data_IF_673787073445
#
_entry.id   IF_673787073445
#
_cell.length_a   1.000
_cell.length_b   1.000
_cell.length_c   1.000
_cell.angle_alpha   90.00
_cell.angle_beta   90.00
_cell.angle_gamma   90.00
#
_symmetry.space_group_name_H-M   'P 1'
#
loop_
_entity.id
_entity.type
_entity.pdbx_description
1 polymer ?
#
# COMPACT_ATOMS: atom_id res chain seq x y z
N UNK A 1 -5.07 4.87 10.07
CA UNK A 1 -6.27 3.86 9.07
C UNK A 1 -4.87 2.58 8.67
N UNK A 2 -5.46 1.32 8.64
CA UNK A 2 -5.32 0.83 8.54
C UNK A 2 -5.17 0.16 6.79
N UNK A 3 -4.13 -0.48 5.95
CA UNK A 3 -4.49 -0.47 4.79
C UNK A 3 -5.67 -1.55 4.28
N UNK A 4 -6.26 -2.51 4.74
CA UNK A 4 -7.45 -2.97 4.52
C UNK A 4 -8.26 -1.91 4.56
N UNK A 5 -8.52 -1.22 5.50
CA UNK A 5 -9.38 -0.05 5.52
C UNK A 5 -9.37 0.91 4.46
N UNK A 6 -8.44 1.28 3.62
CA UNK A 6 -8.08 2.40 2.52
C UNK A 6 -8.69 1.63 1.57
N UNK A 7 -9.09 0.15 1.40
CA UNK A 7 -9.21 -0.56 0.43
C UNK A 7 -10.76 -1.11 0.39
N UNK A 8 -11.51 -0.85 1.56
CA UNK A 8 -12.43 -1.39 2.63
C UNK A 8 -13.37 -2.23 1.53
N UNK A 9 -14.02 -1.26 0.66
CA UNK A 9 -15.25 -1.74 -0.44
C UNK A 9 -14.78 -2.92 -1.47
N UNK A 10 -13.68 -3.20 -1.65
CA UNK A 10 -12.91 -4.19 -2.30
C UNK A 10 -12.56 -5.36 -1.85
N UNK A 11 -12.51 -5.18 -0.55
CA UNK A 11 -11.95 -6.39 0.75
C UNK A 11 -13.67 -6.88 0.90
N UNK A 12 -14.39 -6.36 0.69
CA UNK A 12 -15.92 -6.62 1.25
C UNK A 12 -16.59 -7.39 0.01
N UNK A 13 -16.34 -6.58 -1.00
CA UNK A 13 -16.84 -7.99 -2.54
C UNK A 13 -16.09 -8.71 -2.47
N UNK A 14 -14.74 -8.79 -2.64
CA UNK A 14 -13.66 -10.31 -2.15
C UNK A 14 -14.36 -11.42 -1.54
N UNK A 15 -14.65 -10.72 -0.18
CA UNK A 15 -15.43 -11.74 0.98
C UNK A 15 -16.64 -12.27 0.25
N UNK A 16 -17.44 -11.69 0.02
CA UNK A 16 -18.78 -12.10 -0.79
C UNK A 16 -18.71 -13.07 -1.99
N UNK A 17 -17.43 -12.56 -2.78
CA UNK A 17 -17.63 -13.71 -3.62
C UNK A 17 -16.67 -15.18 -3.30
N UNK A 18 -15.58 -14.54 -2.98
CA UNK A 18 -15.19 -16.17 -2.15
C UNK A 18 -16.26 -17.05 -1.07
N UNK A 19 -17.04 -16.23 -0.35
CA UNK A 19 -17.96 -16.83 0.46
C UNK A 19 -19.13 -17.44 -0.73
N UNK A 20 -19.34 -16.69 -1.92
CA UNK A 20 -20.36 -17.54 -2.40
C UNK A 20 -19.96 -18.86 -3.32
N UNK A 21 -18.48 -18.99 -3.39
CA UNK A 21 -17.72 -19.95 -4.06
C UNK A 21 -17.67 -21.27 -3.20
N UNK A 22 -17.05 -21.11 -2.17
CA UNK A 22 -16.60 -22.15 -1.01
C UNK A 22 -17.58 -22.80 -0.05
N UNK A 23 -18.80 -22.34 -0.33
CA UNK A 23 -20.18 -22.43 1.02
C UNK A 23 -19.68 -22.23 2.18
N UNK A 24 -18.56 -21.15 2.48
CA UNK A 24 -18.01 -20.79 3.97
C UNK A 24 -18.63 -19.31 4.07
N UNK A 25 -18.29 -18.71 5.70
CA UNK A 25 -18.55 -17.82 5.89
C UNK A 25 -17.28 -17.34 5.78
N UNK A 26 -16.74 -16.34 4.97
CA UNK A 26 -15.84 -15.46 5.34
C UNK A 26 -15.48 -13.95 5.75
N UNK A 27 -13.99 -14.36 6.61
CA UNK A 27 -14.25 -13.21 7.31
C UNK A 27 -12.69 -12.92 7.24
N UNK A 28 -12.56 -10.93 7.10
CA UNK A 28 -10.72 -10.43 6.89
C UNK A 28 -10.59 -9.52 7.99
N UNK A 29 -9.80 -9.60 8.85
CA UNK A 29 -9.32 -8.63 9.56
C UNK A 29 -7.95 -8.31 9.77
N UNK A 30 -8.28 -6.81 10.21
CA UNK A 30 -7.09 -5.70 9.93
C UNK A 30 -6.10 -6.43 11.23
N UNK A 31 -5.23 -5.90 11.12
CA UNK A 31 -3.39 -6.02 12.11
C UNK A 31 -3.92 -5.89 13.52
N UNK A 32 -5.06 -4.95 13.79
CA UNK A 32 -5.57 -4.49 14.92
C UNK A 32 -6.72 -5.18 15.52
N UNK A 33 -7.06 -6.31 14.80
CA UNK A 33 -7.96 -7.44 14.84
C UNK A 33 -9.41 -6.55 14.39
N UNK A 34 -9.64 -5.57 13.75
CA UNK A 34 -10.59 -4.95 13.77
C UNK A 34 -11.35 -5.53 11.77
N UNK A 35 -12.33 -6.03 12.62
CA UNK A 35 -13.13 -7.09 11.09
C UNK A 35 -13.50 -5.71 10.29
N UNK A 36 -12.56 -5.74 8.68
CA UNK A 36 -12.79 -4.97 8.19
C UNK A 36 -14.06 -5.88 6.86
N UNK A 37 -14.24 -6.52 6.42
CA UNK A 37 -15.09 -7.65 6.11
C UNK A 37 -15.87 -8.85 6.55
N UNK A 38 -17.12 -9.49 6.31
CA UNK A 38 -17.48 -10.84 7.10
C UNK A 38 -19.07 -10.77 6.32
N UNK A 39 -19.10 -12.14 6.05
CA UNK A 39 -20.31 -12.55 5.12
C UNK A 39 -21.11 -13.72 6.12
N UNK A 40 -22.46 -13.47 5.50
CA UNK A 40 -23.20 -14.48 6.38
C UNK A 40 -23.17 -14.27 7.90
N UNK A 41 -23.50 -15.46 8.63
CA UNK A 41 -23.82 -15.21 10.07
C UNK A 41 -22.65 -14.05 11.04
N UNK A 42 -21.40 -13.94 10.09
CA UNK A 42 -19.99 -13.09 11.20
C UNK A 42 -20.71 -11.72 10.20
N UNK A 43 -21.41 -11.24 9.11
CA UNK A 43 -22.05 -9.93 8.71
C UNK A 43 -22.35 -8.96 9.13
N UNK A 44 -23.12 -9.26 10.25
CA UNK A 44 -23.29 -7.94 11.68
C UNK A 44 -22.09 -7.89 12.58
N UNK A 45 -21.27 -8.46 12.52
CA UNK A 45 -20.09 -8.29 13.23
C UNK A 45 -19.12 -6.92 12.93
N UNK A 46 -19.15 -6.65 11.42
CA UNK A 46 -18.33 -5.52 10.39
C UNK A 46 -18.25 -4.56 11.48
N UNK A 47 -17.17 -3.94 11.49
CA UNK A 47 -16.66 -2.60 12.55
C UNK A 47 -16.23 -3.09 13.69
N UNK A 48 -16.82 -4.39 14.29
CA UNK A 48 -16.23 -4.65 16.03
C UNK A 48 -14.70 -5.78 15.51
N UNK A 49 -14.05 -5.51 16.50
CA UNK A 49 -13.27 -6.03 17.14
C UNK A 49 -13.46 -7.88 16.78
N UNK A 50 -12.51 -8.36 16.42
CA UNK A 50 -12.28 -10.29 16.37
C UNK A 50 -11.64 -9.98 18.07
N UNK A 51 -12.12 -11.90 18.38
CA UNK A 51 -11.29 -11.89 19.62
C UNK A 51 -10.60 -13.17 19.35
N UNK A 52 -10.71 -13.45 18.17
CA UNK A 52 -10.16 -14.91 17.87
C UNK A 52 -8.83 -15.49 17.98
N UNK A 53 -8.75 -16.73 18.30
CA UNK A 53 -7.06 -16.97 18.99
C UNK A 53 -6.64 -17.33 17.75
N UNK A 54 -7.04 -17.93 16.82
CA UNK A 54 -6.06 -18.64 15.38
C UNK A 54 -5.85 -17.15 14.84
N UNK A 55 -6.79 -16.06 14.84
CA UNK A 55 -5.72 -15.06 13.74
C UNK A 55 -4.82 -14.31 14.64
N UNK A 56 -5.01 -14.53 15.71
CA UNK A 56 -3.81 -13.48 16.72
C UNK A 56 -2.57 -14.06 16.71
N UNK A 57 -2.18 -15.89 16.21
CA UNK A 57 -1.64 -16.62 16.17
C UNK A 57 -0.92 -16.50 14.84
N UNK A 58 -1.71 -16.34 14.13
CA UNK A 58 -1.78 -16.17 12.35
C UNK A 58 -0.58 -14.97 12.06
N UNK A 59 -1.18 -13.72 13.26
CA UNK A 59 -0.70 -12.44 13.03
C UNK A 59 0.56 -12.25 13.46
N UNK A 60 0.63 -13.05 14.37
CA UNK A 60 2.25 -13.61 15.35
C UNK A 60 3.24 -13.75 14.69
N UNK A 61 2.92 -15.23 14.26
CA UNK A 61 3.86 -15.91 13.53
C UNK A 61 3.77 -16.21 11.81
N UNK A 62 2.73 -15.47 10.88
CA UNK A 62 3.13 -15.33 10.01
C UNK A 62 2.10 -16.46 9.43
N UNK A 63 2.00 -17.34 9.76
CA UNK A 63 1.73 -19.22 9.21
C UNK A 63 0.80 -19.04 9.10
N UNK A 64 -0.26 -19.46 7.64
CA UNK A 64 -1.53 -20.08 7.55
C UNK A 64 -1.84 -21.09 8.57
N UNK A 65 -2.74 -21.49 8.80
CA UNK A 65 -3.66 -22.70 10.17
C UNK A 65 -4.67 -23.45 9.21
N UNK A 66 -4.44 -24.14 9.35
CA UNK A 66 -6.05 -25.54 8.98
C UNK A 66 -6.90 -25.91 10.46
N UNK A 67 -7.31 -25.45 10.94
CA UNK A 67 -7.82 -26.01 12.53
C UNK A 67 -8.86 -26.78 12.49
N UNK A 68 -9.18 -27.70 12.44
CA UNK A 68 -10.23 -28.89 12.77
C UNK A 68 -11.02 -29.02 14.02
N UNK A 69 -11.83 -28.28 14.24
CA UNK A 69 -12.53 -28.27 15.49
C UNK A 69 -12.02 -27.22 16.44
N UNK A 70 -12.32 -26.04 15.79
CA UNK A 70 -11.23 -24.93 16.83
C UNK A 70 -11.68 -24.91 18.22
N UNK A 71 -13.13 -25.14 18.68
CA UNK A 71 -13.51 -25.36 20.24
C UNK A 71 -12.63 -25.83 20.84
N UNK A 72 -11.60 -27.56 20.18
CA UNK A 72 -10.97 -28.51 20.99
C UNK A 72 -9.55 -27.80 20.59
N UNK A 73 -9.20 -27.23 20.14
CA UNK A 73 -7.68 -26.69 19.35
C UNK A 73 -7.05 -26.09 20.51
N UNK A 74 -5.57 -25.96 20.84
CA UNK A 74 -4.95 -25.80 21.80
C UNK A 74 -4.85 -24.22 21.63
N UNK A 75 -4.61 -23.35 20.49
CA UNK A 75 -4.75 -22.60 20.69
C UNK A 75 -6.00 -21.72 21.08
N UNK A 76 -7.26 -22.53 21.13
CA UNK A 76 -8.58 -21.85 21.80
C UNK A 76 -9.03 -22.24 23.01
N UNK A 77 -7.77 -22.74 23.69
CA UNK A 77 -7.92 -23.38 25.41
C UNK A 77 -8.24 -21.86 26.01
N UNK A 78 -8.02 -20.84 25.79
CA UNK A 78 -7.92 -19.36 26.39
C UNK A 78 -8.93 -18.75 25.74
N UNK A 79 -9.51 -19.26 24.87
CA UNK A 79 -10.42 -18.28 23.78
C UNK A 79 -11.59 -18.07 24.88
N UNK A 80 -12.93 -16.82 25.01
CA UNK A 80 -13.58 -16.35 25.22
C UNK A 80 -15.02 -16.58 24.63
N UNK A 81 -14.85 -17.35 23.81
CA UNK A 81 -15.87 -17.63 23.03
C UNK A 81 -15.97 -19.17 22.84
N UNK A 82 -15.06 -20.08 23.16
CA UNK A 82 -14.95 -21.81 23.31
C UNK A 82 -16.09 -22.27 23.46
N UNK A 83 -16.64 -22.24 24.32
CA UNK A 83 -18.40 -22.98 25.25
C UNK A 83 -19.13 -22.98 24.07
N UNK A 84 -19.06 -21.18 23.25
CA UNK A 84 -20.02 -20.74 22.07
C UNK A 84 -19.55 -20.89 20.53
N UNK A 85 -18.38 -22.01 20.67
CA UNK A 85 -18.08 -21.77 19.36
C UNK A 85 -18.73 -22.56 18.34
N UNK A 86 -19.11 -21.98 17.17
CA UNK A 86 -20.22 -22.61 16.60
C UNK A 86 -19.04 -22.80 15.11
N UNK A 87 -17.97 -22.55 15.09
CA UNK A 87 -17.02 -22.95 13.75
C UNK A 87 -16.69 -24.47 14.10
N UNK A 88 -16.72 -25.01 13.16
CA UNK A 88 -16.38 -26.54 12.82
C UNK A 88 -15.19 -27.31 12.10
N UNK A 89 -14.85 -25.99 11.60
CA UNK A 89 -13.48 -25.99 11.16
C UNK A 89 -13.21 -24.89 10.28
N UNK A 90 -11.73 -24.06 10.43
CA UNK A 90 -11.22 -22.61 9.96
C UNK A 90 -9.98 -22.98 9.61
N UNK A 91 -10.08 -22.18 8.30
CA UNK A 91 -8.87 -22.26 7.37
C UNK A 91 -8.42 -20.58 7.55
N UNK A 92 -6.88 -20.29 8.08
CA UNK A 92 -6.81 -18.60 7.89
C UNK A 92 -5.38 -18.97 7.22
N UNK A 93 -5.27 -17.55 6.42
CA UNK A 93 -3.78 -17.09 6.01
C UNK A 93 -3.62 -15.74 6.12
N UNK A 94 -2.04 -15.31 6.81
CA UNK A 94 -1.60 -13.79 6.69
C UNK A 94 -2.03 -13.14 5.14
N UNK A 95 -2.76 -11.65 5.38
CA UNK A 95 -1.96 -10.91 5.06
C UNK A 95 -1.05 -10.46 4.93
N UNK A 96 0.02 -10.40 3.85
CA UNK A 96 1.44 -9.33 4.12
C UNK A 96 0.87 -8.47 2.74
N UNK A 97 1.71 -7.34 3.46
CA UNK A 97 1.83 -6.51 2.22
C UNK A 97 3.08 -5.67 2.54
N UNK A 98 4.32 -6.13 1.63
CA UNK A 98 5.41 -5.11 1.83
C UNK A 98 6.39 -5.81 2.86
N UNK A 99 6.34 -7.08 3.51
CA UNK A 99 7.15 -7.69 4.29
C UNK A 99 6.44 -7.48 5.65
N UNK A 100 5.32 -7.09 5.93
CA UNK A 100 3.98 -6.31 7.07
C UNK A 100 3.09 -7.29 7.07
N UNK A 101 2.70 -7.97 7.97
CA UNK A 101 1.16 -8.65 8.36
C UNK A 101 0.43 -7.56 8.78
N UNK A 102 -0.45 -7.41 7.79
CA UNK A 102 -1.47 -6.18 7.64
C UNK A 102 -3.03 -6.75 7.87
N UNK A 103 -3.22 -8.16 8.20
CA UNK A 103 -4.44 -8.59 8.26
C UNK A 103 -4.55 -10.25 8.25
N UNK A 104 -5.34 -10.46 8.52
CA UNK A 104 -6.13 -12.22 8.15
C UNK A 104 -6.70 -12.74 7.46
N UNK A 105 -6.95 -13.29 6.21
CA UNK A 105 -8.46 -13.59 5.94
C UNK A 105 -8.81 -15.22 6.33
N UNK A 106 -10.01 -15.48 7.09
CA UNK A 106 -10.55 -16.46 7.54
C UNK A 106 -11.26 -16.68 6.87
N UNK A 107 -11.55 -18.47 6.85
CA UNK A 107 -12.56 -18.99 5.89
C UNK A 107 -13.55 -20.05 6.96
N UNK A 108 -14.39 -19.67 7.36
CA UNK A 108 -14.73 -20.88 8.50
C UNK A 108 -16.03 -21.90 8.24
N UNK A 109 -15.96 -23.02 8.42
CA UNK A 109 -17.15 -23.75 8.37
C UNK A 109 -18.18 -23.87 9.49
N UNK A 110 -19.76 -23.90 9.28
CA UNK A 110 -20.38 -23.83 10.65
C UNK A 110 -20.72 -24.80 10.86
N UNK A 111 -21.01 -25.74 9.54
CA UNK A 111 -21.45 -27.33 9.61
C UNK A 111 -20.55 -28.69 8.91
N UNK A 112 -21.11 -29.82 9.47
CA UNK A 112 -20.45 -30.53 9.54
C UNK A 112 -20.09 -30.94 8.16
N UNK A 113 -21.54 -30.63 7.85
CA UNK A 113 -21.85 -30.86 5.93
C UNK A 113 -20.43 -30.12 5.43
N UNK A 114 -20.40 -28.54 5.61
CA UNK A 114 -19.55 -27.76 5.06
C UNK A 114 -18.09 -28.42 5.42
N UNK A 115 -17.72 -28.73 6.56
CA UNK A 115 -16.46 -29.05 7.45
C UNK A 115 -16.04 -30.59 6.32
N UNK A 116 -16.69 -31.08 5.92
CA UNK A 116 -16.23 -32.65 5.58
C UNK A 116 -16.55 -32.47 3.68
N UNK A 117 -17.10 -31.35 3.65
CA UNK A 117 -16.64 -30.70 2.04
C UNK A 117 -15.07 -30.51 2.11
N UNK A 118 -14.85 -29.55 3.18
CA UNK A 118 -13.68 -28.92 3.19
C UNK A 118 -12.48 -29.79 3.38
N UNK A 119 -12.24 -30.42 4.05
CA UNK A 119 -11.53 -31.59 4.48
C UNK A 119 -10.91 -32.53 3.37
N UNK A 120 -12.17 -32.65 2.49
CA UNK A 120 -11.59 -33.38 1.50
C UNK A 120 -10.76 -32.53 0.41
N UNK A 121 -10.28 -31.64 0.73
CA UNK A 121 -10.01 -30.94 -0.56
C UNK A 121 -9.09 -29.81 0.43
N UNK A 122 -8.57 -30.17 1.23
CA UNK A 122 -8.21 -29.49 2.41
C UNK A 122 -7.28 -28.21 1.70
N UNK A 123 -6.12 -28.66 1.18
CA UNK A 123 -5.19 -28.58 0.50
C UNK A 123 -5.64 -27.40 -0.63
N UNK A 124 -6.41 -27.37 -1.34
CA UNK A 124 -6.91 -26.70 -2.06
C UNK A 124 -7.73 -25.35 -1.55
N UNK A 125 -8.30 -25.84 -0.27
CA UNK A 125 -8.98 -24.42 0.34
C UNK A 125 -7.90 -23.92 0.63
N UNK A 126 -6.93 -24.03 1.33
CA UNK A 126 -6.05 -23.45 1.89
C UNK A 126 -5.29 -22.45 0.81
N UNK A 127 -4.67 -23.18 -0.18
CA UNK A 127 -3.97 -22.82 -1.58
C UNK A 127 -4.71 -21.53 -1.93
N UNK A 128 -6.47 -21.56 -2.03
CA UNK A 128 -7.03 -20.96 -2.29
C UNK A 128 -7.07 -19.45 -1.55
N UNK A 129 -7.38 -19.39 -0.21
CA UNK A 129 -7.26 -18.74 0.87
C UNK A 129 -5.76 -17.63 0.67
N UNK A 130 -4.88 -18.55 0.48
CA UNK A 130 -3.70 -17.70 0.87
C UNK A 130 -3.27 -16.72 -0.88
N UNK A 131 -3.82 -17.68 -1.93
CA UNK A 131 -4.20 -16.60 -3.23
C UNK A 131 -5.07 -15.38 -3.37
N UNK A 132 -5.91 -15.81 -2.31
CA UNK A 132 -7.16 -14.22 -2.29
C UNK A 132 -6.36 -13.24 -1.10
N UNK A 133 -5.26 -13.94 -0.55
CA UNK A 133 -4.56 -13.06 0.67
C UNK A 133 -3.63 -12.29 -0.25
N UNK A 134 -2.82 -12.96 -1.10
CA UNK A 134 -1.85 -12.42 -2.12
C UNK A 134 -2.58 -11.23 -3.06
N UNK A 135 -3.59 -11.54 -3.67
CA UNK A 135 -4.65 -11.10 -4.37
C UNK A 135 -5.11 -9.31 -3.64
N UNK A 136 -5.42 -9.74 -2.15
CA UNK A 136 -5.84 -8.64 -1.64
C UNK A 136 -4.71 -7.15 -1.77
N UNK A 137 -3.21 -7.70 -1.24
CA UNK A 137 -1.47 -7.54 -1.36
C UNK A 137 -1.86 -6.65 -1.99
N UNK A 138 -2.35 -7.25 -3.46
CA UNK A 138 -1.77 -6.51 -4.88
C UNK A 138 -2.91 -5.54 -4.96
N UNK A 139 -3.91 -5.75 -4.96
CA UNK A 139 -4.90 -4.57 -5.28
C UNK A 139 -4.66 -3.56 -3.93
N UNK A 140 -4.11 -3.75 -2.39
CA UNK A 140 -3.46 -2.79 -2.24
C UNK A 140 -2.07 -1.83 -3.06
N UNK A 141 -1.25 -1.95 -3.12
CA UNK A 141 -0.25 -2.16 -4.50
C UNK A 141 -0.66 -1.04 -5.33
N UNK A 142 -1.90 -1.38 -6.00
CA UNK A 142 -2.19 -0.76 -7.27
C UNK A 142 -2.96 0.17 -6.70
N UNK A 143 -4.09 0.38 -5.31
CA UNK A 143 -4.78 1.43 -4.88
C UNK A 143 -3.56 2.66 -4.28
N UNK A 144 -2.73 2.63 -4.02
CA UNK A 144 -1.23 3.40 -3.72
C UNK A 144 -0.34 3.98 -4.68
N UNK A 145 -0.44 3.12 -5.70
CA UNK A 145 0.49 3.43 -7.05
C UNK A 145 -0.96 5.01 -7.68
N UNK A 146 -2.24 4.40 -7.69
CA UNK A 146 -3.23 5.37 -8.12
C UNK A 146 -3.10 6.49 -7.86
N UNK A 147 -3.22 6.37 -5.51
CA UNK A 147 -3.04 7.67 -4.87
C UNK A 147 -1.83 8.98 -5.34
N UNK A 148 -0.52 7.82 -5.12
CA UNK A 148 0.37 8.37 -5.69
C UNK A 148 0.63 9.42 -7.07
N UNK A 149 -0.22 8.67 -8.08
CA UNK A 149 0.03 9.30 -9.26
C UNK A 149 -1.70 10.54 -9.45
N UNK A 150 -2.08 10.44 -8.89
CA UNK A 150 -3.52 11.44 -8.31
C UNK A 150 -2.46 12.57 -7.60
N UNK A 151 -1.39 12.57 -7.23
CA UNK A 151 -1.11 13.12 -6.00
C UNK A 151 0.09 13.93 -7.02
N UNK A 152 0.55 13.11 -7.81
CA UNK A 152 1.97 13.43 -8.77
C UNK A 152 1.65 14.52 -9.94
N UNK A 153 -0.30 14.09 -10.59
CA UNK A 153 -0.83 15.15 -11.47
C UNK A 153 -1.26 16.52 -10.66
N UNK A 154 -1.45 16.16 -9.20
CA UNK A 154 -1.43 17.64 -8.37
C UNK A 154 -0.26 18.38 -8.74
N UNK A 155 0.68 17.94 -8.40
CA UNK A 155 2.06 18.42 -8.40
C UNK A 155 2.40 19.31 -9.77
N UNK A 156 2.23 18.50 -10.72
CA UNK A 156 2.36 19.09 -12.32
C UNK A 156 1.72 20.07 -12.45
N UNK A 157 0.46 20.04 -12.23
CA UNK A 157 -0.48 21.26 -12.49
C UNK A 157 -0.10 22.61 -11.52
N UNK A 158 0.56 22.18 -10.81
CA UNK A 158 1.12 23.73 -9.36
C UNK A 158 2.42 23.82 -10.00
N UNK A 159 3.37 23.24 -10.56
CA UNK A 159 4.69 23.79 -10.91
C UNK A 159 4.10 24.42 -12.34
N UNK A 160 3.62 23.93 -12.88
CA UNK A 160 3.11 24.17 -14.31
C UNK A 160 2.22 25.53 -14.27
N UNK A 161 1.89 26.05 -13.17
CA UNK A 161 1.16 27.54 -12.90
C UNK A 161 2.27 28.60 -12.48
N UNK A 162 3.62 28.00 -12.33
CA UNK A 162 4.60 28.49 -11.57
C UNK A 162 5.32 29.11 -12.82
N UNK A 163 5.60 30.83 -11.85
CA UNK A 163 6.36 31.58 -12.80
C UNK A 163 7.70 31.43 -12.98
N UNK A 164 8.11 30.73 -12.54
CA UNK A 164 9.78 30.09 -12.62
C UNK A 164 9.98 29.05 -12.77
N UNK A 165 10.82 28.88 -13.08
CA UNK A 165 12.15 27.47 -13.38
C UNK A 165 11.33 26.10 -12.20
N UNK A 166 10.99 25.01 -12.54
CA UNK A 166 10.30 24.07 -11.56
C UNK A 166 11.20 22.63 -12.19
N UNK A 167 11.80 21.43 -11.25
CA UNK A 167 11.97 20.64 -11.66
C UNK A 167 12.01 19.34 -10.42
N UNK A 168 10.87 18.32 -11.02
CA UNK A 168 10.70 17.20 -9.85
C UNK A 168 11.87 16.33 -9.75
N UNK A 169 12.63 16.09 -8.73
CA UNK A 169 13.75 15.15 -8.48
C UNK A 169 13.30 13.78 -7.85
N UNK A 170 13.66 12.82 -8.05
CA UNK A 170 13.58 11.26 -7.12
C UNK A 170 14.52 11.58 -6.33
N UNK A 171 14.71 10.44 -5.29
CA UNK A 171 16.07 10.44 -4.49
C UNK A 171 17.39 10.32 -4.60
N UNK A 172 17.43 9.86 -6.40
CA UNK A 172 18.58 9.88 -6.72
C UNK A 172 19.07 10.85 -7.86
N UNK A 173 18.23 12.10 -7.30
CA UNK A 173 18.32 13.19 -8.70
C UNK A 173 18.24 13.25 -10.33
N UNK A 174 17.46 12.27 -10.10
CA UNK A 174 16.57 11.48 -11.48
C UNK A 174 14.97 12.45 -11.72
N UNK A 175 15.38 13.18 -13.00
CA UNK A 175 14.00 14.28 -13.32
C UNK A 175 12.95 13.13 -13.26
N UNK A 176 12.16 13.26 -12.65
CA UNK A 176 10.76 12.71 -12.37
C UNK A 176 9.79 13.35 -13.72
N UNK A 177 9.88 14.70 -13.39
CA UNK A 177 9.10 16.02 -13.94
C UNK A 177 9.58 17.72 -13.63
N UNK A 178 9.05 18.49 -14.95
CA UNK A 178 9.76 19.66 -14.75
C UNK A 178 8.49 20.15 -15.72
N UNK A 179 8.98 21.80 -15.75
CA UNK A 179 7.72 22.71 -16.57
C UNK A 179 8.10 23.05 -17.15
N UNK A 180 7.63 23.63 -18.15
CA UNK A 180 7.98 24.23 -19.77
C UNK A 180 9.29 25.04 -19.95
N UNK A 181 9.28 26.02 -18.44
CA UNK A 181 10.55 27.11 -18.21
C UNK A 181 11.78 26.21 -17.70
N UNK A 182 11.57 25.46 -17.23
CA UNK A 182 12.60 24.61 -16.80
C UNK A 182 13.52 24.08 -17.95
N UNK A 183 12.65 23.20 -18.81
CA UNK A 183 12.77 22.24 -20.29
C UNK A 183 14.01 23.25 -20.89
N UNK A 184 13.11 24.51 -21.26
CA UNK A 184 14.07 25.74 -21.77
C UNK A 184 14.92 26.13 -22.02
N UNK A 185 14.82 26.46 -20.14
CA UNK A 185 16.73 26.89 -19.97
C UNK A 185 17.48 26.37 -19.27
N UNK A 186 17.12 24.89 -19.16
CA UNK A 186 18.14 23.69 -19.07
C UNK A 186 18.35 23.01 -20.02
N UNK A 187 17.52 23.32 -21.42
CA UNK A 187 17.78 23.01 -23.11
C UNK A 187 18.06 21.48 -22.99
N UNK A 188 16.70 20.68 -22.13
CA UNK A 188 16.91 18.63 -22.33
C UNK A 188 15.75 18.60 -22.93
N UNK A 189 16.20 17.34 -23.28
CA UNK A 189 14.85 16.58 -24.32
C UNK A 189 13.32 16.16 -23.41
N UNK A 190 12.75 17.12 -24.19
CA UNK A 190 11.35 16.79 -23.86
C UNK A 190 10.53 15.10 -23.33
N UNK A 191 11.37 14.09 -23.79
CA UNK A 191 11.41 12.93 -23.62
C UNK A 191 12.37 12.55 -22.51
N UNK A 192 12.71 12.86 -21.66
CA UNK A 192 13.72 12.81 -20.34
C UNK A 192 13.14 11.78 -19.46
N UNK A 193 11.71 11.95 -19.30
CA UNK A 193 10.93 11.05 -18.80
C UNK A 193 10.99 8.99 -19.22
N UNK A 194 11.93 9.24 -20.30
CA UNK A 194 12.02 7.88 -20.61
C UNK A 194 13.66 7.24 -20.54
N UNK A 195 14.33 8.73 -20.36
CA UNK A 195 15.99 8.62 -20.55
C UNK A 195 16.53 8.63 -19.06
N UNK A 196 15.77 8.83 -18.25
CA UNK A 196 16.28 9.25 -16.67
C UNK A 196 17.22 9.69 -16.42
N UNK A 197 17.54 10.67 -16.75
CA UNK A 197 18.04 12.34 -16.91
C UNK A 197 18.71 12.73 -15.78
N UNK A 198 19.83 12.61 -14.84
CA UNK A 198 20.46 12.97 -13.85
C UNK A 198 20.39 14.69 -13.59
N UNK A 199 20.43 15.10 -12.80
CA UNK A 199 20.19 16.86 -12.69
C UNK A 199 21.16 16.79 -11.58
N UNK A 200 22.36 17.01 -11.74
CA UNK A 200 22.89 17.36 -9.82
C UNK A 200 23.22 18.73 -9.84
N UNK A 201 22.44 19.33 -8.24
CA UNK A 201 22.76 20.79 -8.21
C UNK A 201 23.69 21.01 -6.97
N UNK A 202 24.90 21.52 -7.16
CA UNK A 202 25.60 21.61 -6.32
C UNK A 202 25.45 22.80 -5.86
N UNK A 203 25.44 23.28 -4.26
CA UNK A 203 25.15 24.56 -4.00
C UNK A 203 26.92 25.57 -4.02
N UNK A 204 26.76 26.59 -4.10
CA UNK A 204 28.25 27.54 -4.48
C UNK A 204 28.28 28.09 -2.66
N UNK A 205 29.10 28.46 -2.26
CA UNK A 205 29.09 29.37 -1.08
C UNK A 205 28.73 31.16 -1.17
N UNK A 206 27.86 31.18 -1.95
CA UNK A 206 27.61 32.75 -2.02
C UNK A 206 26.01 32.05 -2.05
N UNK A 207 25.45 33.71 -1.46
CA UNK A 207 23.86 33.32 -1.38
C UNK A 207 23.46 34.69 -2.19
N UNK A 208 22.42 34.85 -2.73
CA UNK A 208 21.72 36.18 -3.02
C UNK A 208 20.25 35.79 -2.48
N UNK A 209 19.48 37.22 -2.00
CA UNK A 209 18.29 37.30 -0.94
C UNK A 209 17.84 36.75 -0.01
N UNK A 210 19.26 35.90 0.57
CA UNK A 210 18.73 34.25 1.38
C UNK A 210 18.63 33.28 0.63
N UNK A 211 18.84 32.99 -0.51
CA UNK A 211 18.56 31.84 -1.42
C UNK A 211 19.77 31.34 -2.02
N UNK A 212 20.38 29.84 -1.94
CA UNK A 212 21.63 29.70 -2.05
C UNK A 212 21.26 29.62 -3.85
N UNK A 213 22.48 29.62 -4.13
CA UNK A 213 23.27 29.27 -5.74
C UNK A 213 23.69 28.09 -5.78
N UNK A 214 23.40 27.55 -7.19
CA UNK A 214 23.37 26.68 -7.21
C UNK A 214 24.26 26.16 -8.43
N UNK A 215 25.26 24.99 -9.08
CA UNK A 215 25.60 25.35 -9.99
C UNK A 215 24.96 23.58 -10.26
N UNK A 216 23.71 24.08 -11.31
CA UNK A 216 23.00 23.30 -12.03
C UNK A 216 23.62 22.59 -13.10
N UNK A 217 24.04 20.79 -13.30
CA UNK A 217 24.60 20.06 -14.47
C UNK A 217 23.46 19.37 -14.40
N UNK A 218 23.54 19.36 -15.50
CA UNK A 218 22.47 18.02 -16.79
C UNK A 218 23.05 17.61 -18.05
N UNK A 219 23.29 16.57 -18.13
CA UNK A 219 24.58 15.89 -18.92
C UNK A 219 26.39 17.15 -18.80
N UNK A 220 26.06 17.20 -20.12
CA UNK A 220 27.47 18.32 -20.26
C UNK A 220 26.84 20.08 -20.12
N UNK A 221 25.46 20.28 -20.02
CA UNK A 221 25.65 21.51 -19.96
C UNK A 221 25.20 21.98 -18.50
N UNK A 222 25.59 23.47 -17.79
CA UNK A 222 25.79 23.61 -16.30
C UNK A 222 25.54 25.14 -17.05
N UNK A 223 24.91 25.62 -15.52
CA UNK A 223 24.51 26.75 -15.58
C UNK A 223 24.60 27.03 -14.18
N UNK A 224 24.57 28.36 -13.81
CA UNK A 224 24.45 28.83 -12.40
C UNK A 224 22.47 29.24 -12.20
N UNK A 225 22.18 28.89 -11.40
CA UNK A 225 20.93 29.08 -10.83
C UNK A 225 20.90 29.48 -9.66
N UNK A 226 19.86 30.33 -8.97
CA UNK A 226 19.30 30.57 -7.81
C UNK A 226 17.86 30.23 -7.32
N UNK A 227 17.77 29.62 -6.51
CA UNK A 227 16.82 28.76 -6.10
C UNK A 227 16.48 27.97 -4.58
N UNK A 228 15.77 27.32 -4.52
CA UNK A 228 15.35 27.07 -3.52
C UNK A 228 14.59 25.40 -3.48
N UNK A 229 15.63 23.96 -2.87
CA UNK A 229 15.23 22.91 -2.51
C UNK A 229 13.68 22.74 -1.89
N UNK A 230 12.55 22.15 -2.36
CA UNK A 230 11.39 21.90 -1.38
C UNK A 230 11.22 20.23 -1.09
N UNK A 231 11.27 19.88 0.30
CA UNK A 231 10.73 18.13 -0.30
C UNK A 231 9.17 18.27 -0.30
N UNK A 232 8.46 17.56 -1.68
CA UNK A 232 7.49 16.87 -1.30
C UNK A 232 7.63 15.89 -1.05
N UNK A 233 7.34 15.26 -0.02
CA UNK A 233 7.46 14.19 0.58
C UNK A 233 5.99 13.95 1.58
N UNK A 234 5.69 15.82 2.03
CA UNK A 234 4.01 15.37 2.15
C UNK A 234 3.23 14.77 0.93
N UNK A 235 3.57 15.23 0.26
CA UNK A 235 2.24 15.02 -0.98
C UNK A 235 2.62 13.95 -1.72
N UNK A 236 3.64 13.28 -1.78
CA UNK A 236 4.28 12.43 -2.85
C UNK A 236 4.14 11.01 -1.92
N UNK A 237 4.05 9.84 -1.54
CA UNK A 237 4.84 8.79 -0.58
C UNK A 237 6.40 8.27 -1.20
N UNK A 238 6.86 8.91 -2.31
CA UNK A 238 8.17 8.62 -2.12
C UNK A 238 8.63 9.60 -2.02
N UNK A 239 9.85 9.75 -1.48
CA UNK A 239 10.88 10.87 -1.45
C UNK A 239 10.99 11.32 -2.88
N UNK A 240 10.38 12.93 -3.13
CA UNK A 240 10.77 13.30 -4.19
C UNK A 240 11.36 14.89 -3.62
N UNK A 241 11.95 16.12 -4.08
CA UNK A 241 12.09 16.85 -4.06
C UNK A 241 12.28 17.82 -5.22
N UNK A 242 11.72 19.04 -5.26
CA UNK A 242 11.50 19.88 -6.42
C UNK A 242 12.44 21.10 -6.06
N UNK A 243 13.31 21.52 -7.22
CA UNK A 243 14.09 22.65 -7.05
C UNK A 243 13.37 23.86 -8.10
N UNK A 244 13.07 24.72 -7.19
CA UNK A 244 12.51 26.07 -7.74
C UNK A 244 13.66 27.46 -8.20
N UNK A 245 13.81 27.52 -9.09
CA UNK A 245 15.03 28.56 -9.39
C UNK A 245 14.72 29.39 -10.54
N UNK A 246 15.80 30.22 -10.50
CA UNK A 246 15.49 31.31 -11.78
C UNK A 246 17.16 30.81 -12.11
N UNK A 247 17.84 31.61 -13.79
CA UNK A 247 19.35 31.66 -13.81
C UNK A 247 19.96 32.33 -13.48
N UNK A 248 21.17 33.08 -12.85
CA UNK A 248 21.82 33.65 -12.25
C UNK A 248 22.66 34.21 -13.08
N UNK A 249 22.52 35.34 -13.32
CA UNK A 249 23.62 36.28 -14.40
C UNK A 249 23.96 37.35 -13.23
N UNK A 250 24.95 36.74 -12.75
CA UNK A 250 26.08 37.50 -11.81
C UNK A 250 26.78 39.12 -12.91
#
# INVERSE_FOLDING_TARGET
MSFLTEIKEQVKEYAEIVAGFVDCEVEIVDENMLRIAATGKFAHLVGKFSKGAIYKDVLVNGESHVVENPSQHRLCADCEFKERCQEKLEIAAPIVHQGKRIGVIGIVALTDIIKYKVLRNVSLYLDFTEQISDFISETISEHEKKENRERMDIIKEVINSFDKCAVILDENDIIIDANQKAVKELDFEENFRDKKIKLEAVPLEETVFGKEIFNVKIEEKEIKAVGIFVSAGLIAKKDCKILFFNKYRG
#
